data_IF_970648704827
#
_entry.id   IF_970648704827
#
_cell.length_a   1.000
_cell.length_b   1.000
_cell.length_c   1.000
_cell.angle_alpha   90.00
_cell.angle_beta   90.00
_cell.angle_gamma   90.00
#
_symmetry.space_group_name_H-M   'P 1'
#
loop_
_entity.id
_entity.type
_entity.pdbx_description
1 polymer ?
#
# COMPACT_ATOMS: atom_id res chain seq x y z
N UNK A 1 -11.24 24.40 -1.28
CA UNK A 1 -12.32 25.41 -1.53
C UNK A 1 -13.90 24.23 -1.12
N UNK A 2 -14.09 24.13 0.09
CA UNK A 2 -14.96 23.39 0.13
C UNK A 2 -16.79 24.06 0.13
N UNK A 3 -17.28 23.77 -1.29
CA UNK A 3 -18.66 23.63 -1.23
C UNK A 3 -19.55 22.70 -0.39
N UNK A 4 -20.83 23.12 -0.13
CA UNK A 4 -21.48 22.57 1.12
C UNK A 4 -22.19 21.82 0.41
N UNK A 5 -22.13 21.71 -1.46
CA UNK A 5 -22.79 20.92 -2.37
C UNK A 5 -21.96 19.27 -3.05
N UNK A 6 -20.76 19.83 -3.00
CA UNK A 6 -19.61 18.76 -2.87
C UNK A 6 -20.09 17.13 -2.33
N UNK A 7 -20.54 15.80 -2.95
CA UNK A 7 -21.11 14.96 -2.35
C UNK A 7 -19.91 14.45 -1.92
N UNK A 8 -20.36 13.90 -0.19
CA UNK A 8 -18.87 13.04 0.00
C UNK A 8 -18.84 11.65 -0.57
N UNK A 9 -17.51 11.16 -0.35
CA UNK A 9 -17.41 10.08 -0.88
C UNK A 9 -18.34 8.93 -0.14
N UNK A 10 -18.78 8.03 -0.65
CA UNK A 10 -20.14 6.97 -0.68
C UNK A 10 -19.60 5.81 0.35
N UNK A 11 -18.71 6.60 1.40
CA UNK A 11 -18.95 5.33 2.65
C UNK A 11 -20.28 5.00 3.22
N UNK A 12 -20.60 3.69 3.36
CA UNK A 12 -21.44 3.10 4.02
C UNK A 12 -21.33 2.36 5.33
N UNK A 13 -22.41 2.74 6.37
CA UNK A 13 -22.19 1.38 7.29
C UNK A 13 -22.36 0.12 7.51
N UNK A 14 -21.25 -0.57 8.29
CA UNK A 14 -21.07 -1.99 8.39
C UNK A 14 -22.81 -2.67 8.13
N UNK A 15 -23.95 -1.75 8.92
CA UNK A 15 -25.34 -2.69 8.85
C UNK A 15 -25.90 -3.04 7.48
N UNK A 16 -25.30 -1.91 6.40
CA UNK A 16 -25.55 -1.91 5.10
C UNK A 16 -25.43 -3.24 4.42
N UNK A 17 -24.07 -3.99 4.67
CA UNK A 17 -23.63 -5.29 4.33
C UNK A 17 -24.11 -6.12 4.68
N UNK A 18 -24.66 -5.94 5.74
CA UNK A 18 -25.16 -7.28 6.76
C UNK A 18 -26.08 -8.45 6.16
N UNK A 19 -25.46 -9.61 6.26
CA UNK A 19 -26.55 -10.43 5.41
C UNK A 19 -26.80 -10.07 4.53
N UNK A 20 -26.14 -9.38 3.16
CA UNK A 20 -25.80 -9.00 2.12
C UNK A 20 -25.34 -10.41 1.16
N UNK A 21 -24.89 -10.73 0.01
CA UNK A 21 -24.33 -11.31 -0.61
C UNK A 21 -23.91 -10.61 -1.77
N UNK A 22 -22.31 -11.13 -1.63
CA UNK A 22 -21.14 -9.80 -2.87
C UNK A 22 -21.32 -11.37 -3.45
N UNK A 23 -20.39 -11.10 -4.77
CA UNK A 23 -19.84 -11.80 -5.53
C UNK A 23 -18.27 -11.89 -5.11
N UNK A 24 -17.98 -10.41 -4.76
CA UNK A 24 -16.24 -10.21 -4.75
C UNK A 24 -16.58 -9.69 -3.00
N UNK A 25 -15.75 -9.99 -2.03
CA UNK A 25 -15.54 -9.21 -0.89
C UNK A 25 -13.88 -8.74 -0.74
N UNK A 26 -13.34 -7.60 -0.82
CA UNK A 26 -11.97 -7.34 -0.66
C UNK A 26 -11.90 -6.95 0.73
N UNK A 27 -10.71 -7.01 1.39
CA UNK A 27 -10.27 -7.18 3.18
C UNK A 27 -9.67 -6.31 2.87
N UNK A 28 -9.39 -4.64 2.89
CA UNK A 28 -8.50 -3.49 3.30
C UNK A 28 -8.11 -2.94 1.90
N UNK A 29 -8.52 -1.72 2.14
CA UNK A 29 -8.81 -0.53 0.96
C UNK A 29 -7.68 -0.02 0.78
N UNK A 30 -6.11 -0.83 1.22
CA UNK A 30 -5.06 -0.69 1.14
C UNK A 30 -4.35 -0.18 -0.79
N UNK A 31 -2.58 0.25 -0.31
CA UNK A 31 -2.50 -0.11 -2.12
C UNK A 31 -2.97 -0.94 -2.79
N UNK A 32 -2.74 -2.06 -2.37
CA UNK A 32 -3.98 -3.48 -3.69
C UNK A 32 -5.02 -3.24 -3.28
N UNK A 33 -5.43 -2.80 -2.43
CA UNK A 33 -7.26 -3.58 -2.10
C UNK A 33 -8.00 -1.81 -2.68
N UNK A 34 -7.27 -0.85 -3.54
CA UNK A 34 -7.99 0.32 -3.95
C UNK A 34 -7.87 -0.27 -5.66
N UNK A 35 -6.70 -0.56 -6.06
CA UNK A 35 -6.37 -1.10 -7.35
C UNK A 35 -7.99 -2.26 -7.96
N UNK A 36 -7.48 -3.01 -7.36
CA UNK A 36 -8.17 -4.44 -6.96
C UNK A 36 -10.06 -4.45 -7.27
N UNK A 37 -10.02 -3.62 -6.12
CA UNK A 37 -11.67 -3.11 -5.79
C UNK A 37 -12.51 -2.20 -7.23
N UNK A 38 -11.13 -1.01 -7.88
CA UNK A 38 -11.77 -0.31 -8.82
C UNK A 38 -11.51 -1.05 -9.90
N UNK A 39 -10.52 -2.49 -10.39
CA UNK A 39 -11.00 -3.43 -11.87
C UNK A 39 -12.15 -4.42 -11.24
N UNK A 40 -12.29 -5.25 -9.94
CA UNK A 40 -13.46 -5.90 -9.86
C UNK A 40 -15.18 -5.27 -10.19
N UNK A 41 -15.09 -3.89 -9.62
CA UNK A 41 -16.43 -2.96 -9.54
C UNK A 41 -16.57 -2.31 -11.32
N UNK A 42 -15.61 -2.37 -12.32
CA UNK A 42 -15.86 -2.36 -13.47
C UNK A 42 -17.10 -2.80 -14.24
N UNK A 43 -16.87 -4.24 -14.13
CA UNK A 43 -18.35 -4.58 -14.36
C UNK A 43 -19.24 -4.44 -13.66
N UNK A 44 -20.31 -3.46 -14.00
CA UNK A 44 -21.79 -3.62 -13.93
C UNK A 44 -22.42 -4.64 -12.74
N UNK A 45 -22.04 -5.72 -13.48
CA UNK A 45 -22.89 -7.07 -13.14
C UNK A 45 -22.13 -7.94 -11.98
N UNK A 46 -21.19 -7.65 -11.59
CA UNK A 46 -20.64 -8.04 -10.08
C UNK A 46 -21.07 -7.10 -9.28
N UNK A 47 -21.24 -7.55 -8.29
CA UNK A 47 -21.19 -6.69 -6.41
C UNK A 47 -20.17 -6.81 -5.64
N UNK A 48 -19.27 -6.15 -5.12
CA UNK A 48 -18.11 -5.78 -4.73
C UNK A 48 -18.36 -4.55 -3.62
N UNK A 49 -18.02 -5.59 -2.21
CA UNK A 49 -17.87 -4.92 -0.71
C UNK A 49 -16.11 -4.96 -0.66
N UNK A 50 -16.09 -3.76 -0.50
CA UNK A 50 -14.81 -3.26 0.29
C UNK A 50 -14.90 -3.10 1.56
N UNK A 51 -14.31 -3.92 2.62
CA UNK A 51 -13.77 -3.66 4.00
C UNK A 51 -12.83 -2.28 4.23
N UNK A 52 -12.68 -1.20 4.64
CA UNK A 52 -11.22 -1.23 5.37
C UNK A 52 -10.98 -0.62 6.57
N UNK A 53 -10.41 -0.65 7.36
CA UNK A 53 -10.03 -0.28 9.15
C UNK A 53 -10.89 1.21 8.83
N UNK A 54 -9.70 1.81 8.41
CA UNK A 54 -9.47 3.24 8.60
C UNK A 54 -10.86 4.21 7.79
N UNK A 55 -10.69 5.63 7.96
CA UNK A 55 -11.50 6.37 7.34
C UNK A 55 -11.10 6.59 5.70
N UNK A 56 -11.93 6.97 5.16
CA UNK A 56 -11.68 7.71 3.94
C UNK A 56 -10.65 9.03 3.84
N UNK A 57 -11.03 9.64 5.11
CA UNK A 57 -10.63 10.45 4.77
C UNK A 57 -9.45 11.81 3.74
N UNK A 58 -10.67 11.70 2.73
CA UNK A 58 -9.89 13.10 1.70
C UNK A 58 -10.23 14.00 1.67
N UNK A 59 -9.08 14.61 2.12
CA UNK A 59 -8.94 15.92 2.39
C UNK A 59 -7.75 16.64 1.77
N UNK A 60 -7.33 18.02 1.42
CA UNK A 60 -6.89 18.70 0.95
C UNK A 60 -5.12 18.77 2.00
N UNK A 61 -4.69 18.67 2.87
CA UNK A 61 -4.07 17.49 3.70
C UNK A 61 -2.95 16.89 3.12
N UNK A 62 -3.88 15.55 3.11
CA UNK A 62 -4.02 14.38 2.51
C UNK A 62 -2.71 14.84 0.96
N UNK A 63 -2.96 15.88 0.59
CA UNK A 63 -2.82 15.83 -0.85
C UNK A 63 -1.29 16.86 -1.05
N UNK A 64 -1.22 17.63 0.21
CA UNK A 64 0.15 18.58 0.53
C UNK A 64 1.32 17.16 0.79
N UNK A 65 2.48 17.24 -0.48
CA UNK A 65 3.36 16.47 -0.42
C UNK A 65 4.43 16.06 1.26
N UNK A 66 4.59 17.39 2.05
CA UNK A 66 5.68 17.57 3.07
C UNK A 66 4.59 16.93 4.10
N UNK A 67 2.87 17.87 4.03
CA UNK A 67 2.08 17.74 5.46
C UNK A 67 1.90 16.14 5.39
N UNK A 68 1.50 15.24 4.14
CA UNK A 68 0.69 13.99 3.97
C UNK A 68 1.94 13.19 4.60
N UNK A 69 3.18 12.70 4.31
CA UNK A 69 4.56 12.31 4.44
C UNK A 69 4.84 12.20 6.09
N UNK A 70 3.62 13.33 7.32
CA UNK A 70 4.48 13.76 8.16
C UNK A 70 3.46 12.19 9.17
N UNK A 71 3.86 11.05 9.23
CA UNK A 71 3.87 9.99 10.25
C UNK A 71 3.44 10.35 11.66
N UNK A 72 3.61 11.12 11.96
CA UNK A 72 3.38 11.55 13.57
C UNK A 72 2.03 12.46 13.72
N UNK A 73 1.81 12.73 12.89
CA UNK A 73 0.24 14.03 12.51
C UNK A 73 -0.91 13.05 13.11
N UNK A 74 -1.71 12.83 13.87
CA UNK A 74 -2.49 12.45 14.52
C UNK A 74 -3.72 11.99 13.46
N UNK A 75 -4.21 13.49 12.75
CA UNK A 75 -5.38 13.07 11.93
C UNK A 75 -4.26 12.59 10.58
N UNK A 76 -3.39 11.61 10.19
CA UNK A 76 -2.56 11.49 8.86
C UNK A 76 -3.07 9.99 8.99
N UNK A 77 -3.55 9.16 9.34
CA UNK A 77 -4.06 7.85 9.29
C UNK A 77 -3.28 7.42 9.08
N UNK A 78 -1.67 7.61 10.07
CA UNK A 78 -1.04 6.59 9.91
C UNK A 78 -0.79 5.90 11.58
N UNK A 79 -0.52 4.50 11.43
CA UNK A 79 0.06 3.67 12.42
C UNK A 79 0.90 3.04 12.88
N UNK A 80 0.99 2.24 14.06
CA UNK A 80 2.26 1.96 14.52
C UNK A 80 2.41 0.59 15.12
N UNK A 81 2.73 -0.50 15.37
CA UNK A 81 2.56 -1.67 15.68
C UNK A 81 4.16 -1.98 16.28
N UNK A 82 3.94 -2.37 17.40
CA UNK A 82 5.29 -2.13 18.33
C UNK A 82 5.68 -3.77 18.26
N UNK A 83 6.91 -3.71 17.84
CA UNK A 83 7.67 -5.67 17.65
C UNK A 83 8.03 -5.68 19.24
N UNK A 84 8.11 -7.46 19.14
CA UNK A 84 8.81 -7.49 20.06
C UNK A 84 10.37 -7.40 20.45
N UNK A 85 11.01 -7.17 21.58
CA UNK A 85 11.89 -7.11 21.59
C UNK A 85 12.97 -8.10 20.96
N UNK A 86 13.89 -7.39 20.12
CA UNK A 86 14.64 -8.09 18.78
C UNK A 86 15.94 -8.41 19.40
N UNK A 87 16.20 -9.67 19.57
CA UNK A 87 18.11 -9.98 19.81
C UNK A 87 18.94 -9.52 19.59
N UNK A 88 18.55 -9.17 18.21
CA UNK A 88 19.78 -8.95 17.46
C UNK A 88 20.15 -7.51 16.86
N UNK A 89 18.82 -6.61 17.86
CA UNK A 89 19.44 -4.95 18.18
C UNK A 89 18.96 -4.89 19.33
N UNK A 90 20.07 -4.98 20.32
CA UNK A 90 20.55 -4.89 21.93
C UNK A 90 18.50 -5.02 22.54
N UNK A 91 18.02 -5.74 22.23
CA UNK A 91 16.26 -6.73 22.51
C UNK A 91 15.31 -5.03 22.58
N UNK A 92 16.00 -3.52 21.74
CA UNK A 92 15.40 -2.28 21.11
C UNK A 92 13.70 -3.16 20.13
N UNK A 93 12.51 -2.12 20.62
CA UNK A 93 11.43 -2.30 20.02
C UNK A 93 11.15 -1.59 18.90
N UNK A 94 11.16 -1.90 17.58
CA UNK A 94 11.07 -0.78 16.46
C UNK A 94 9.65 -0.82 16.45
N UNK A 95 9.48 0.54 15.80
CA UNK A 95 7.49 0.49 15.15
C UNK A 95 7.56 0.41 13.87
N UNK A 96 6.97 -0.45 13.36
CA UNK A 96 6.22 -0.83 12.68
C UNK A 96 5.33 -0.06 11.96
N UNK A 97 5.16 1.73 11.25
CA UNK A 97 4.52 2.05 10.85
C UNK A 97 3.73 1.85 9.87
N UNK A 98 2.49 1.90 9.34
CA UNK A 98 1.63 1.31 8.34
C UNK A 98 0.38 2.63 8.18
N UNK A 99 -0.19 2.68 7.30
CA UNK A 99 -1.24 3.06 6.87
C UNK A 99 -2.66 2.75 7.33
N UNK A 100 -3.68 3.13 8.19
CA UNK A 100 -4.94 2.39 8.57
C UNK A 100 -5.45 4.12 8.30
N UNK A 101 -6.22 3.74 6.88
CA UNK A 101 -6.96 5.26 6.14
C UNK A 101 -6.74 4.25 4.76
N UNK A 102 -8.26 4.91 3.62
CA UNK A 102 -8.48 4.15 2.37
C UNK A 102 -6.94 4.70 1.38
N UNK A 103 -6.35 3.65 0.58
CA UNK A 103 -5.38 3.98 -0.06
C UNK A 103 -4.05 3.12 0.75
N UNK A 104 -3.81 3.31 2.32
CA UNK A 104 -2.96 2.66 2.87
C UNK A 104 -1.55 3.35 3.04
N UNK A 105 -0.59 2.89 2.60
CA UNK A 105 0.65 3.48 2.84
C UNK A 105 0.58 4.41 1.66
N UNK A 106 0.28 4.32 0.42
CA UNK A 106 0.42 5.56 -0.61
C UNK A 106 0.16 6.52 0.00
N UNK A 107 -0.79 6.89 0.78
CA UNK A 107 -1.48 7.97 1.86
C UNK A 107 -0.66 8.57 2.34
N UNK A 108 0.44 8.03 3.00
CA UNK A 108 1.38 8.44 4.01
C UNK A 108 2.94 8.26 3.79
N UNK A 109 3.47 7.32 2.46
CA UNK A 109 4.79 7.18 2.10
C UNK A 109 5.25 8.49 1.78
N UNK A 110 6.47 8.61 1.37
CA UNK A 110 7.81 9.19 0.74
C UNK A 110 7.21 10.02 -0.54
N UNK A 111 6.17 9.27 -1.57
CA UNK A 111 5.80 9.44 -2.48
C UNK A 111 6.74 8.59 -3.69
N UNK A 112 7.93 8.46 -3.55
CA UNK A 112 9.08 7.72 -4.05
C UNK A 112 8.19 6.42 -5.15
N UNK A 113 8.45 7.00 -6.57
CA UNK A 113 7.96 5.58 -7.40
C UNK A 113 9.14 5.07 -7.73
N UNK A 114 9.26 3.51 -7.42
CA UNK A 114 10.10 2.83 -8.19
C UNK A 114 9.56 1.51 -8.37
N UNK A 115 10.11 0.72 -9.76
CA UNK A 115 9.97 -0.89 -9.73
C UNK A 115 11.11 -1.91 -8.99
N UNK A 116 10.79 -2.79 -8.84
CA UNK A 116 11.79 -3.71 -8.80
C UNK A 116 12.80 -3.83 -9.96
N UNK A 117 14.21 -4.23 -10.19
CA UNK A 117 14.81 -4.71 -11.03
C UNK A 117 14.20 -6.44 -11.90
N UNK A 118 14.63 -6.23 -13.14
CA UNK A 118 13.64 -7.49 -13.68
C UNK A 118 14.41 -8.99 -13.40
N UNK A 119 15.18 -9.09 -12.52
CA UNK A 119 15.66 -9.97 -11.88
C UNK A 119 14.91 -10.16 -10.71
N UNK A 120 14.49 -9.39 -9.69
CA UNK A 120 13.71 -9.42 -8.92
C UNK A 120 12.64 -10.51 -9.31
N UNK A 121 11.63 -9.98 -10.34
CA UNK A 121 10.71 -10.45 -10.36
C UNK A 121 10.86 -11.85 -11.21
N UNK A 122 11.95 -12.20 -12.24
CA UNK A 122 12.39 -13.23 -12.44
C UNK A 122 12.62 -14.03 -11.76
N UNK A 123 13.24 -13.37 -10.60
CA UNK A 123 13.15 -15.13 -9.32
C UNK A 123 12.17 -15.28 -9.39
N UNK A 124 10.98 -14.94 -8.81
CA UNK A 124 9.75 -15.31 -8.85
C UNK A 124 9.06 -16.77 -10.35
N UNK A 125 9.77 -16.02 -10.97
CA UNK A 125 9.34 -17.14 -12.34
C UNK A 125 10.23 -18.03 -12.11
N UNK A 126 11.56 -18.20 -12.10
CA UNK A 126 12.68 -19.31 -11.20
C UNK A 126 11.65 -19.91 -10.39
N UNK A 127 11.17 -19.73 -9.27
CA UNK A 127 10.38 -20.23 -7.95
C UNK A 127 9.06 -21.05 -8.40
N UNK A 128 8.66 -21.24 -9.63
CA UNK A 128 7.88 -21.63 -10.31
C UNK A 128 6.50 -20.68 -10.46
N UNK A 129 6.22 -19.55 -10.46
CA UNK A 129 5.45 -18.68 -11.09
C UNK A 129 5.48 -18.01 -12.32
N UNK A 130 5.26 -18.94 -13.47
CA UNK A 130 6.55 -17.86 -14.62
C UNK A 130 5.40 -17.13 -15.19
N UNK A 131 4.15 -16.47 -14.54
CA UNK A 131 3.22 -15.63 -15.26
C UNK A 131 3.87 -14.21 -14.38
N UNK A 132 4.78 -14.62 -13.57
CA UNK A 132 5.52 -13.37 -13.10
C UNK A 132 6.43 -12.92 -12.90
N UNK A 133 7.53 -13.53 -14.17
CA UNK A 133 8.25 -12.51 -14.73
C UNK A 133 8.32 -11.38 -15.02
N UNK A 134 9.35 -10.29 -15.12
CA UNK A 134 9.43 -8.96 -15.68
C UNK A 134 8.62 -8.76 -16.71
N UNK A 135 9.09 -9.69 -17.95
CA UNK A 135 8.12 -9.63 -19.26
C UNK A 135 6.63 -9.48 -18.93
N UNK A 136 6.34 -10.41 -18.00
CA UNK A 136 5.08 -10.69 -18.34
C UNK A 136 4.25 -9.18 -16.95
N UNK A 137 5.00 -8.94 -16.55
CA UNK A 137 4.67 -8.22 -15.35
C UNK A 137 4.45 -6.18 -16.39
N UNK A 138 5.34 -6.06 -16.95
CA UNK A 138 5.62 -4.71 -17.59
C UNK A 138 4.56 -4.22 -18.31
N UNK A 139 3.51 -5.02 -19.01
CA UNK A 139 2.36 -4.83 -19.39
C UNK A 139 1.58 -3.75 -18.40
N UNK A 140 1.41 -4.47 -17.20
CA UNK A 140 0.76 -4.10 -15.96
C UNK A 140 1.03 -3.30 -15.37
N UNK A 141 3.13 -2.82 -14.96
CA UNK A 141 3.67 -1.73 -14.98
C UNK A 141 3.12 -0.56 -15.29
N UNK A 142 2.84 -0.77 -16.81
CA UNK A 142 2.42 0.50 -17.90
C UNK A 142 1.65 1.04 -17.99
N UNK A 143 0.47 -0.23 -17.66
CA UNK A 143 -0.91 0.16 -17.56
C UNK A 143 -1.05 0.66 -16.17
N UNK A 144 -0.26 0.70 -15.38
CA UNK A 144 -1.33 1.42 -13.97
C UNK A 144 -0.85 2.50 -13.99
N UNK A 145 0.47 3.06 -14.59
CA UNK A 145 1.13 4.50 -14.62
C UNK A 145 0.67 5.38 -15.72
N UNK A 146 0.78 6.50 -15.54
CA UNK A 146 0.90 7.94 -16.24
C UNK A 146 2.23 8.76 -16.56
N UNK A 147 3.27 8.44 -16.71
CA UNK A 147 4.16 9.48 -16.73
C UNK A 147 4.09 10.74 -17.04
N UNK A 148 4.32 11.96 -16.30
CA UNK A 148 4.42 13.38 -17.19
C UNK A 148 5.50 13.52 -17.65
N UNK A 149 5.58 14.33 -18.41
CA UNK A 149 7.19 14.28 -18.96
C UNK A 149 7.42 14.46 -20.71
N UNK A 150 7.91 14.88 -21.18
CA UNK A 150 8.02 14.80 -23.08
C UNK A 150 8.84 13.39 -23.36
N UNK A 151 9.72 12.40 -22.21
CA UNK A 151 10.13 11.29 -22.60
C UNK A 151 9.35 10.38 -22.91
N UNK A 152 8.97 9.91 -24.07
CA UNK A 152 8.55 8.71 -24.53
C UNK A 152 9.62 7.75 -24.20
N UNK A 153 8.71 6.34 -23.45
CA UNK A 153 9.30 5.68 -23.31
C UNK A 153 8.89 3.89 -23.54
N UNK A 154 9.38 2.96 -24.31
CA UNK A 154 8.73 1.74 -24.04
C UNK A 154 8.56 1.33 -23.27
N UNK A 155 8.82 1.55 -22.13
CA UNK A 155 9.04 0.53 -20.63
C UNK A 155 7.76 1.55 -20.11
N UNK A 156 6.99 2.52 -20.04
CA UNK A 156 6.67 3.52 -19.02
C UNK A 156 5.11 3.88 -19.74
N UNK A 157 4.38 3.83 -19.05
CA UNK A 157 2.63 4.14 -19.23
C UNK A 157 2.41 5.86 -19.37
N UNK A 158 1.64 5.70 -20.48
CA UNK A 158 1.22 7.10 -20.36
C UNK A 158 -0.50 7.10 -20.26
N UNK A 159 -1.09 6.37 -19.98
CA UNK A 159 -2.62 6.35 -19.43
C UNK A 159 -3.23 6.16 -18.37
N UNK A 160 -1.88 5.31 -17.75
CA UNK A 160 -2.41 5.09 -16.53
C UNK A 160 -2.80 5.65 -15.50
N UNK A 161 -3.87 5.60 -14.78
CA UNK A 161 -4.23 6.18 -13.41
C UNK A 161 -3.45 7.01 -12.48
N UNK A 162 -2.70 6.08 -12.16
CA UNK A 162 -1.18 6.45 -11.02
C UNK A 162 -0.12 8.06 -11.60
N UNK A 163 -0.67 8.37 -11.72
CA UNK A 163 0.52 9.69 -12.31
C UNK A 163 1.80 9.46 -11.12
N UNK A 164 2.89 9.72 -11.90
CA UNK A 164 3.88 10.05 -11.72
C UNK A 164 5.21 10.72 -12.53
N UNK A 165 6.05 11.56 -12.03
CA UNK A 165 6.81 12.57 -12.15
C UNK A 165 8.36 12.43 -12.00
N UNK A 166 8.70 13.14 -12.56
CA UNK A 166 10.13 13.69 -11.83
C UNK A 166 10.46 15.33 -12.24
N UNK A 167 11.86 15.53 -11.13
CA UNK A 167 12.02 16.91 -10.70
C UNK A 167 13.28 17.01 -11.43
N UNK A 168 13.45 18.15 -12.51
CA UNK A 168 14.78 18.42 -13.18
C UNK A 168 15.60 18.58 -11.58
N UNK A 169 16.89 17.79 -12.09
CA UNK A 169 17.97 18.28 -10.97
C UNK A 169 18.59 19.32 -10.91
N UNK A 170 18.25 20.64 -11.66
CA UNK A 170 18.31 21.91 -11.81
C UNK A 170 17.10 22.73 -11.15
N UNK A 171 16.09 22.14 -10.87
CA UNK A 171 15.02 22.99 -9.89
C UNK A 171 15.60 23.31 -8.61
N UNK A 172 15.49 24.76 -8.47
CA UNK A 172 16.31 25.44 -7.50
C UNK A 172 15.98 25.46 -6.53
N UNK A 173 15.44 24.28 -5.67
CA UNK A 173 15.13 23.96 -3.91
C UNK A 173 15.98 22.50 -4.41
N UNK A 174 17.17 22.51 -5.09
CA UNK A 174 17.88 20.87 -4.53
C UNK A 174 19.06 21.16 -4.96
N UNK A 175 20.35 21.99 -4.63
CA UNK A 175 21.09 22.56 -5.02
C UNK A 175 22.27 22.02 -4.24
N UNK A 176 21.86 20.70 -3.04
CA UNK A 176 22.20 19.72 -2.57
C UNK A 176 22.56 18.53 -3.15
N UNK A 177 21.05 18.30 -4.34
CA UNK A 177 21.42 17.04 -4.83
C UNK A 177 22.36 17.18 -6.27
N UNK A 178 22.60 18.33 -7.00
CA UNK A 178 24.04 18.46 -7.70
C UNK A 178 25.12 18.21 -7.12
N UNK A 179 25.32 18.89 -6.16
CA UNK A 179 26.77 18.69 -5.16
C UNK A 179 26.78 16.88 -4.74
N UNK A 180 26.25 16.28 -4.34
CA UNK A 180 26.05 15.16 -4.27
C UNK A 180 26.00 13.84 -5.71
N UNK A 181 25.41 14.84 -6.79
CA UNK A 181 25.79 13.70 -7.98
C UNK A 181 27.15 14.02 -8.44
N UNK A 182 27.81 15.16 -8.50
CA UNK A 182 29.04 15.55 -8.68
C UNK A 182 30.09 14.74 -8.26
N UNK A 183 30.24 14.82 -6.97
CA UNK A 183 30.75 14.23 -5.91
C UNK A 183 30.71 12.28 -6.43
N UNK A 184 29.60 12.14 -6.40
CA UNK A 184 29.70 10.38 -6.37
C UNK A 184 29.94 10.49 -8.15
N UNK A 185 29.53 10.90 -8.79
CA UNK A 185 30.39 10.70 -10.17
C UNK A 185 31.98 10.71 -9.99
N UNK A 186 32.13 11.76 -9.64
CA UNK A 186 33.71 11.53 -9.23
C UNK A 186 34.21 10.19 -8.47
N UNK A 187 33.33 9.78 -7.85
CA UNK A 187 33.70 8.73 -7.02
C UNK A 187 33.94 7.34 -8.05
N UNK A 188 33.27 7.90 -9.33
CA UNK A 188 33.11 6.34 -10.28
C UNK A 188 31.52 6.19 -10.46
N UNK A 189 30.76 6.27 -10.00
CA UNK A 189 29.30 6.39 -9.45
C UNK A 189 28.28 6.46 -10.89
N UNK A 190 27.84 5.45 -11.44
CA UNK A 190 27.13 5.50 -12.92
C UNK A 190 25.72 6.96 -12.53
N UNK A 191 25.95 7.56 -13.57
CA UNK A 191 23.85 7.78 -13.83
C UNK A 191 23.14 6.89 -13.91
N UNK A 192 21.96 6.97 -14.03
CA UNK A 192 20.55 6.02 -14.54
C UNK A 192 19.25 7.11 -14.26
N UNK A 193 19.17 7.46 -15.70
CA UNK A 193 18.35 8.50 -15.89
C UNK A 193 16.99 7.99 -15.15
N UNK A 194 16.50 6.76 -15.93
CA UNK A 194 14.85 6.19 -15.48
C UNK A 194 15.61 4.53 -15.13
N UNK A 195 14.89 4.82 -13.69
CA UNK A 195 15.46 3.12 -12.73
C UNK A 195 14.31 2.16 -12.90
N UNK A 196 13.57 2.06 -13.52
CA UNK A 196 12.51 1.98 -13.82
C UNK A 196 12.05 0.78 -15.04
N UNK A 197 13.13 0.66 -15.89
CA UNK A 197 13.58 0.41 -17.52
C UNK A 197 13.96 -1.54 -16.66
N UNK A 198 13.65 -2.39 -17.70
CA UNK A 198 14.53 -3.72 -17.78
C UNK A 198 15.65 -3.73 -17.68
N UNK A 199 16.52 -3.19 -17.87
CA UNK A 199 18.07 -2.90 -18.44
C UNK A 199 18.62 -1.76 -17.48
N UNK A 200 17.67 -1.33 -16.38
CA UNK A 200 18.30 -0.18 -15.43
C UNK A 200 19.67 -1.21 -14.66
N UNK A 201 20.49 -0.08 -14.35
CA UNK A 201 21.82 -0.64 -13.52
C UNK A 201 21.04 -0.69 -11.99
N UNK A 202 21.87 -1.38 -11.35
CA UNK A 202 21.38 -1.49 -10.14
C UNK A 202 22.52 -0.90 -9.05
N UNK A 203 23.37 -0.31 -9.76
CA UNK A 203 24.08 0.58 -8.45
C UNK A 203 24.89 1.77 -9.48
N UNK A 204 24.62 2.86 -9.39
CA UNK A 204 24.36 4.40 -9.22
C UNK A 204 23.72 5.30 -8.78
N UNK A 205 23.75 6.35 -9.33
CA UNK A 205 23.01 7.59 -8.85
C UNK A 205 21.39 7.58 -9.59
N UNK A 206 20.23 7.35 -9.18
CA UNK A 206 19.29 7.40 -9.98
C UNK A 206 18.90 8.66 -9.91
N UNK A 207 17.34 9.14 -11.17
CA UNK A 207 16.40 9.80 -10.81
C UNK A 207 15.63 9.33 -10.23
N UNK A 208 14.69 10.43 -9.06
CA UNK A 208 13.96 9.98 -8.91
C UNK A 208 12.54 10.42 -9.29
N UNK A 209 11.46 9.33 -9.28
CA UNK A 209 10.13 9.62 -9.48
C UNK A 209 9.31 9.91 -8.30
N UNK A 210 8.48 10.94 -8.74
CA UNK A 210 7.44 11.01 -7.44
C UNK A 210 6.05 10.61 -7.92
N UNK A 211 5.31 10.09 -6.84
CA UNK A 211 3.60 9.58 -7.17
C UNK A 211 3.25 11.29 -6.83
N UNK A 212 3.47 12.08 -8.23
CA UNK A 212 2.62 13.63 -7.58
C UNK A 212 2.02 14.32 -8.99
N UNK A 213 0.62 14.99 -8.68
CA UNK A 213 0.18 15.24 -9.95
C UNK A 213 1.16 16.99 -10.54
N UNK A 214 0.49 17.17 -12.09
CA UNK A 214 0.82 18.45 -12.01
C UNK A 214 0.73 19.47 -11.18
N UNK A 215 0.11 19.90 -10.41
CA UNK A 215 -0.15 21.03 -9.18
C UNK A 215 0.66 19.96 -7.96
N UNK A 216 1.60 19.18 -8.30
CA UNK A 216 2.20 18.73 -7.17
C UNK A 216 1.73 18.44 -5.79
N UNK A 217 0.07 17.70 -6.50
CA UNK A 217 -0.18 16.78 -5.19
C UNK A 217 0.11 16.08 -4.98
N UNK A 218 0.06 14.98 -3.98
CA UNK A 218 0.48 13.28 -3.80
C UNK A 218 -0.20 12.80 -4.74
N UNK A 219 -0.34 11.83 -5.19
CA UNK A 219 -1.41 10.76 -5.94
C UNK A 219 -1.47 9.17 -5.26
N UNK A 220 -2.04 9.33 -4.07
CA UNK A 220 -2.07 8.05 -3.52
C UNK A 220 -3.17 7.02 -4.72
N UNK A 221 -2.68 5.83 -4.65
CA UNK A 221 -3.44 4.97 -4.93
C UNK A 221 -5.25 4.77 -4.53
N UNK A 222 -5.41 5.45 -3.57
CA UNK A 222 -6.94 5.86 -3.25
C UNK A 222 -7.62 6.91 -4.61
N UNK A 223 -6.51 7.91 -4.25
CA UNK A 223 -6.63 8.60 -5.92
C UNK A 223 -6.54 8.68 -7.22
N UNK A 224 -5.78 7.17 -7.64
CA UNK A 224 -5.54 7.19 -8.78
C UNK A 224 -6.79 6.09 -9.26
N UNK A 225 -6.94 4.99 -8.00
CA UNK A 225 -7.82 3.95 -8.77
C UNK A 225 -8.95 3.95 -8.60
N UNK A 226 -9.60 4.90 -7.42
CA UNK A 226 -10.88 4.74 -6.71
C UNK A 226 -10.89 5.73 -5.94
N UNK A 227 -10.94 6.77 -7.03
CA UNK A 227 -11.76 8.71 -6.08
C UNK A 227 -12.84 8.42 -6.57
N UNK A 228 -13.87 9.45 -5.73
CA UNK A 228 -14.57 9.69 -5.30
C UNK A 228 -16.00 9.28 -6.22
N UNK A 229 -15.58 10.09 -7.70
CA UNK A 229 -16.25 10.02 -8.62
C UNK A 229 -16.17 8.49 -9.48
N UNK A 230 -15.45 7.63 -9.09
CA UNK A 230 -15.41 6.48 -9.68
C UNK A 230 -16.18 5.56 -9.13
N UNK A 231 -15.98 5.94 -7.43
CA UNK A 231 -16.81 5.22 -6.38
C UNK A 231 -18.25 5.53 -6.81
N UNK A 232 -18.73 7.20 -7.25
CA UNK A 232 -20.17 7.14 -6.86
C UNK A 232 -20.83 7.03 -8.34
N UNK A 233 -20.08 6.37 -9.32
CA UNK A 233 -20.47 6.02 -10.82
C UNK A 233 -21.02 4.80 -10.73
N UNK A 234 -20.31 3.96 -9.44
CA UNK A 234 -20.47 2.95 -9.12
C UNK A 234 -20.94 1.77 -8.14
N UNK A 235 -21.79 2.99 -7.34
CA UNK A 235 -22.24 3.01 -6.19
C UNK A 235 -23.54 1.89 -6.39
N UNK A 236 -24.03 1.36 -7.56
CA UNK A 236 -25.15 0.57 -7.34
C UNK A 236 -24.31 -1.05 -7.11
N UNK A 237 -23.21 -1.31 -7.75
CA UNK A 237 -22.60 -2.50 -7.47
C UNK A 237 -21.84 -2.64 -6.53
N UNK A 238 -21.04 -1.14 -6.65
CA UNK A 238 -19.91 -1.56 -4.71
C UNK A 238 -20.21 -0.55 -3.82
N UNK A 239 -20.25 -1.40 -2.89
CA UNK A 239 -20.75 -0.84 -1.11
C UNK A 239 -18.88 -0.83 -0.79
N UNK A 240 -18.74 0.44 -0.03
CA UNK A 240 -17.49 0.54 0.41
C UNK A 240 -18.04 0.64 2.65
N UNK A 241 -17.13 -0.04 2.91
CA UNK A 241 -17.47 0.36 4.48
C UNK A 241 -15.98 0.66 5.21
N UNK A 242 -16.20 1.53 5.27
CA UNK A 242 -15.03 2.42 5.87
C UNK A 242 -15.09 2.08 7.54
N UNK A 243 -13.77 2.37 8.29
CA UNK A 243 -13.59 2.29 10.01
C UNK A 243 -14.24 1.02 10.42
N UNK A 244 -13.92 0.22 9.67
CA UNK A 244 -14.30 -1.38 9.69
C UNK A 244 -13.46 -2.38 9.19
N UNK A 245 -13.29 -3.32 10.33
CA UNK A 245 -12.46 -4.28 10.20
C UNK A 245 -12.98 -5.44 10.67
N UNK A 246 -12.61 -6.65 9.69
CA UNK A 246 -12.64 -7.63 9.42
C UNK A 246 -12.11 -8.56 10.36
N UNK A 247 -12.41 -9.79 10.98
CA UNK A 247 -12.18 -10.34 12.10
C UNK A 247 -12.04 -11.83 12.00
N UNK A 248 -12.57 -12.42 10.61
CA UNK A 248 -12.56 -13.53 9.85
C UNK A 248 -13.31 -14.02 9.02
N UNK A 249 -13.10 -14.85 8.24
CA UNK A 249 -13.64 -15.40 7.19
C UNK A 249 -13.93 -17.13 7.76
N UNK A 250 -14.98 -17.29 7.33
CA UNK A 250 -15.68 -18.90 7.61
C UNK A 250 -15.77 -19.43 6.27
N UNK A 251 -15.70 -20.91 6.00
CA UNK A 251 -15.74 -21.91 4.82
C UNK A 251 -16.63 -22.42 5.37
N UNK A 252 -17.57 -22.78 4.24
CA UNK A 252 -18.40 -24.17 3.75
C UNK A 252 -17.33 -25.34 3.16
N UNK A 253 -18.03 -26.86 3.28
CA UNK A 253 -16.95 -27.53 2.53
C UNK A 253 -18.43 -28.28 1.60
N UNK A 254 -17.24 -27.63 0.05
CA UNK A 254 -18.09 -28.17 -0.77
C UNK A 254 -17.10 -29.09 -2.07
N UNK A 255 -17.42 -30.23 -2.03
CA UNK A 255 -16.43 -31.78 -2.39
C UNK A 255 -15.39 -31.60 -1.91
N UNK A 256 -15.32 -31.13 -0.05
CA UNK A 256 -13.67 -31.79 0.38
C UNK A 256 -13.48 -30.43 0.07
N UNK A 257 -13.35 -29.61 -0.46
CA UNK A 257 -12.63 -28.03 -0.54
C UNK A 257 -13.29 -27.29 0.29
N UNK A 258 -12.61 -26.65 0.94
CA UNK A 258 -12.90 -25.39 1.77
C UNK A 258 -12.98 -24.29 1.18
N UNK A 259 -14.30 -23.56 0.83
CA UNK A 259 -14.82 -22.88 0.04
C UNK A 259 -15.11 -21.96 1.22
N UNK A 260 -14.67 -20.17 0.84
CA UNK A 260 -15.46 -19.21 1.95
C UNK A 260 -16.71 -19.04 1.13
N UNK A 261 -16.92 -18.98 3.16
CA UNK A 261 -18.93 -18.72 3.07
C UNK A 261 -19.03 -17.10 3.40
N UNK A 262 -18.68 -16.78 4.09
CA UNK A 262 -18.59 -15.61 5.02
C UNK A 262 -17.66 -14.98 5.60
N UNK A 263 -17.65 -13.36 5.50
CA UNK A 263 -16.66 -12.52 5.86
C UNK A 263 -17.44 -11.90 7.09
N UNK A 264 -16.99 -11.85 8.39
CA UNK A 264 -17.15 -11.16 9.96
C UNK A 264 -16.73 -9.76 10.21
N UNK A 265 -17.43 -8.93 10.42
CA UNK A 265 -16.82 -7.94 10.37
C UNK A 265 -17.47 -6.72 10.92
N UNK A 266 -16.92 -5.98 12.48
CA UNK A 266 -16.87 -4.72 12.71
C UNK A 266 -16.57 -3.19 12.68
N UNK A 267 -17.10 -2.25 13.96
CA UNK A 267 -16.88 -1.43 13.68
C UNK A 267 -15.18 -1.46 14.05
N UNK A 268 -14.24 -0.98 13.57
CA UNK A 268 -12.94 -0.19 14.54
C UNK A 268 -12.53 0.07 15.55
N UNK A 269 -13.73 1.37 15.88
CA UNK A 269 -13.42 2.16 16.86
C UNK A 269 -14.76 1.86 17.66
N UNK A 270 -15.55 1.08 17.40
CA UNK A 270 -16.94 0.85 18.77
C UNK A 270 -16.37 0.03 20.14
N UNK A 271 -17.15 0.90 20.96
CA UNK A 271 -17.33 -0.38 21.99
C UNK A 271 -18.22 -1.61 22.22
N UNK A 272 -19.07 -1.51 20.69
CA UNK A 272 -19.98 -2.39 20.81
C UNK A 272 -19.12 -3.61 19.98
N UNK A 273 -19.51 -4.76 20.78
CA UNK A 273 -19.23 -6.16 20.52
C UNK A 273 -20.62 -6.90 18.55
N UNK A 274 -21.09 -5.65 18.58
CA UNK A 274 -22.26 -5.75 17.30
C UNK A 274 -21.22 -6.54 16.35
N UNK A 275 -21.12 -7.75 15.78
CA UNK A 275 -20.65 -8.14 13.92
C UNK A 275 -21.67 -8.42 13.69
N UNK A 276 -20.92 -8.10 12.43
CA UNK A 276 -21.74 -7.93 11.04
C UNK A 276 -20.98 -8.93 10.34
N UNK A 277 -22.07 -9.60 9.12
CA UNK A 277 -21.37 -10.80 8.08
C UNK A 277 -22.12 -10.13 6.98
N UNK A 278 -21.76 -10.95 5.73
CA UNK A 278 -21.94 -10.59 4.45
C UNK A 278 -21.53 -12.01 4.29
N UNK A 279 -22.26 -12.70 2.97
CA UNK A 279 -21.65 -13.99 1.95
C UNK A 279 -21.32 -13.41 0.65
N UNK A 280 -20.55 -14.59 0.30
CA UNK A 280 -19.61 -14.37 -1.08
C UNK A 280 -19.80 -15.74 -1.99
N UNK A 281 -20.37 -14.76 -3.71
CA UNK A 281 -20.55 -15.69 -3.82
C UNK A 281 -19.38 -16.50 -5.18
N UNK A 282 -18.07 -15.97 -4.93
CA UNK A 282 -16.76 -15.75 -6.09
C UNK A 282 -15.92 -16.22 -5.00
N UNK A 283 -15.40 -14.89 -4.51
CA UNK A 283 -13.74 -14.46 -3.74
C UNK A 283 -14.11 -13.62 -3.00
N UNK A 284 -13.46 -14.08 -1.72
CA UNK A 284 -12.78 -13.10 -0.25
C UNK A 284 -11.43 -13.26 -0.83
N UNK A 285 -11.16 -11.52 -1.10
CA UNK A 285 -9.83 -11.07 -1.16
C UNK A 285 -8.90 -10.52 -0.52
N UNK A 286 -7.63 -10.69 0.37
CA UNK A 286 -7.19 -9.90 1.28
C UNK A 286 -6.19 -9.63 1.30
N UNK A 287 -6.11 -8.00 1.22
CA UNK A 287 -5.86 -7.10 1.03
C UNK A 287 -5.30 -6.23 1.87
N UNK A 288 -5.03 -6.32 3.40
CA UNK A 288 -4.88 -5.82 5.20
C UNK A 288 -3.49 -5.46 4.97
N UNK A 289 -2.61 -5.76 3.72
CA UNK A 289 -0.85 -5.54 3.94
C UNK A 289 -0.14 -6.72 4.53
N UNK A 290 1.47 -6.46 4.34
CA UNK A 290 2.14 -7.64 5.02
C UNK A 290 1.97 -8.30 6.53
N UNK A 291 1.31 -7.34 7.18
CA UNK A 291 1.15 -7.48 9.21
C UNK A 291 -0.29 -7.81 9.00
N UNK A 292 -1.38 -7.03 8.50
CA UNK A 292 -2.82 -7.53 8.81
C UNK A 292 -3.13 -8.75 7.65
N UNK A 293 -2.68 -8.94 6.81
CA UNK A 293 -2.88 -10.27 6.13
C UNK A 293 -3.20 -11.74 6.81
N UNK A 294 -1.74 -11.70 6.99
CA UNK A 294 -1.87 -13.13 7.96
C UNK A 294 -2.45 -13.04 8.98
N UNK A 295 -2.83 -11.70 9.70
CA UNK A 295 -3.41 -11.90 11.00
C UNK A 295 -4.64 -12.50 10.82
N UNK A 296 -5.30 -11.69 9.69
CA UNK A 296 -7.24 -12.21 8.84
C UNK A 296 -6.64 -13.71 8.94
N UNK A 297 -5.60 -13.98 7.84
CA UNK A 297 -5.62 -15.66 7.89
C UNK A 297 -5.69 -16.68 8.77
N UNK A 298 -5.10 -16.21 9.90
CA UNK A 298 -4.52 -17.17 11.10
C UNK A 298 -6.03 -16.91 11.79
N UNK A 299 -6.52 -15.60 11.76
CA UNK A 299 -8.17 -15.81 12.45
C UNK A 299 -9.53 -16.94 12.13
N UNK A 300 -8.62 -16.81 10.79
CA UNK A 300 -9.47 -18.16 10.01
C UNK A 300 -9.54 -19.15 9.70
N UNK A 301 -8.69 -19.89 10.72
CA UNK A 301 -8.14 -21.08 10.78
C UNK A 301 -6.92 -21.53 9.31
N UNK A 302 -6.48 -20.23 9.04
CA UNK A 302 -5.25 -20.56 7.77
C UNK A 302 -4.28 -20.16 8.45
N UNK A 303 -3.10 -21.08 8.90
CA UNK A 303 -1.90 -20.64 9.27
C UNK A 303 -1.48 -21.71 9.83
N UNK A 304 0.24 -21.79 11.08
CA UNK A 304 0.59 -22.47 11.42
C UNK A 304 -0.35 -23.78 12.40
N UNK A 305 -0.59 -25.27 12.22
CA UNK A 305 -1.71 -25.68 12.49
C UNK A 305 -1.54 -25.39 14.31
N UNK A 306 0.06 -25.48 15.20
CA UNK A 306 0.08 -25.31 16.84
C UNK A 306 -0.10 -23.84 17.21
N UNK A 307 0.41 -22.77 16.31
CA UNK A 307 -0.01 -21.88 16.75
C UNK A 307 -1.68 -21.86 16.50
N UNK A 308 -2.53 -22.18 15.80
CA UNK A 308 -3.83 -22.13 15.86
C UNK A 308 -4.64 -22.91 17.14
N UNK A 309 -4.12 -23.89 16.68
CA UNK A 309 -4.41 -24.94 17.78
C UNK A 309 -3.96 -24.41 19.67
N UNK A 310 -3.25 -23.34 19.74
CA UNK A 310 -2.60 -22.93 20.77
C UNK A 310 -3.66 -21.76 21.70
N UNK A 311 -4.31 -21.13 20.35
CA UNK A 311 -4.72 -20.01 20.32
C UNK A 311 -6.38 -20.76 20.54
N UNK A 312 -6.95 -21.27 20.10
CA UNK A 312 -8.22 -22.45 20.10
C UNK A 312 -8.92 -22.04 18.64
N UNK A 313 -8.27 -21.89 18.18
CA UNK A 313 -8.90 -21.89 16.44
C UNK A 313 -8.95 -23.05 15.45
N UNK A 314 -10.23 -23.26 15.25
CA UNK A 314 -10.05 -24.61 14.38
C UNK A 314 -9.09 -24.34 13.37
N UNK A 315 -8.37 -24.94 12.82
CA UNK A 315 -7.71 -25.64 11.67
C UNK A 315 -8.26 -25.66 10.48
N UNK A 316 -8.50 -24.77 9.83
CA UNK A 316 -8.89 -24.77 8.04
C UNK A 316 -7.82 -25.41 7.08
N UNK A 317 -6.84 -25.12 7.33
CA UNK A 317 -5.87 -25.21 6.42
C UNK A 317 -4.74 -25.27 6.91
N UNK A 318 -3.82 -26.34 7.21
CA UNK A 318 -2.30 -25.61 7.97
C UNK A 318 -1.40 -25.44 6.56
N UNK A 319 -0.58 -24.47 6.96
CA UNK A 319 0.04 -22.93 6.05
C UNK A 319 1.21 -22.18 7.07
N UNK A 320 1.88 -22.97 7.75
CA UNK A 320 3.27 -22.90 8.12
C UNK A 320 3.59 -21.25 7.48
N UNK A 321 3.68 -20.87 6.41
CA UNK A 321 4.19 -20.03 5.98
C UNK A 321 3.53 -18.51 5.79
N UNK A 322 2.12 -18.46 6.69
CA UNK A 322 1.33 -17.84 7.06
C UNK A 322 2.16 -16.93 8.33
N UNK A 323 2.40 -15.70 8.04
CA UNK A 323 3.14 -14.82 9.19
C UNK A 323 4.75 -14.84 9.07
N UNK A 324 5.40 -15.82 8.42
CA UNK A 324 7.03 -15.83 8.43
C UNK A 324 7.16 -15.20 7.25
N UNK A 325 8.37 -15.19 7.45
CA UNK A 325 9.21 -14.45 5.93
C UNK A 325 9.13 -13.16 5.76
N UNK A 326 8.84 -12.22 6.98
CA UNK A 326 8.79 -10.93 7.10
C UNK A 326 9.80 -10.42 6.64
N UNK A 327 10.05 -9.86 5.34
CA UNK A 327 11.21 -9.17 5.55
C UNK A 327 10.82 -7.55 5.37
N UNK A 328 11.71 -6.89 5.47
CA UNK A 328 12.02 -5.32 5.92
C UNK A 328 13.04 -4.96 4.87
N UNK A 329 13.32 -3.97 4.34
CA UNK A 329 14.56 -2.90 4.53
C UNK A 329 14.49 -2.32 5.43
N UNK A 330 15.81 -2.18 6.17
CA UNK A 330 16.62 -1.37 7.34
C UNK A 330 16.73 0.13 6.53
N UNK A 331 16.22 1.02 7.59
CA UNK A 331 16.59 2.36 7.35
C UNK A 331 17.74 3.22 8.05
N UNK A 332 18.62 3.31 8.51
CA UNK A 332 19.47 4.46 9.40
C UNK A 332 19.61 5.45 8.63
N UNK A 333 19.68 6.30 9.42
CA UNK A 333 20.08 7.90 9.25
C UNK A 333 21.27 8.67 10.19
N UNK A 334 22.51 8.86 9.04
CA UNK A 334 23.31 9.40 9.64
C UNK A 334 23.50 10.89 9.68
N UNK A 335 23.14 11.00 10.86
CA UNK A 335 22.60 12.55 11.14
C UNK A 335 24.84 13.24 11.97
N UNK A 336 24.87 14.01 10.75
CA UNK A 336 26.22 14.36 11.29
C UNK A 336 26.11 15.38 12.59
N UNK A 337 26.85 14.98 13.77
CA UNK A 337 26.90 15.52 14.96
C UNK A 337 27.61 17.15 14.66
N UNK A 338 27.00 17.84 14.81
CA UNK A 338 27.54 19.18 14.23
C UNK A 338 27.95 19.50 16.06
N UNK A 339 28.50 18.72 16.58
CA UNK A 339 29.55 19.71 17.98
C UNK A 339 30.43 20.67 17.03
N UNK A 340 29.52 21.79 17.10
CA UNK A 340 30.73 22.83 16.40
C UNK A 340 31.41 22.92 17.67
N UNK A 341 32.73 22.57 18.11
CA UNK A 341 33.40 23.26 19.09
C UNK A 341 33.86 24.43 18.75
N UNK A 342 32.78 25.87 19.01
CA UNK A 342 33.08 27.28 19.32
C UNK A 342 34.46 27.49 20.41
N UNK A 343 35.51 26.82 20.41
CA UNK A 343 36.32 26.96 21.38
C UNK A 343 37.50 26.69 20.81
N UNK A 344 38.39 28.14 20.19
CA UNK A 344 39.90 27.42 20.21
C UNK A 344 40.29 27.65 18.51
N UNK A 345 39.72 28.98 17.91
CA UNK A 345 40.76 29.37 16.80
C UNK A 345 40.93 30.72 17.82
N UNK A 346 41.96 30.72 18.31
CA UNK A 346 43.09 31.92 18.74
C UNK A 346 43.87 31.67 17.71
N UNK A 347 44.10 32.48 16.70
CA UNK A 347 44.90 32.90 15.65
C UNK A 347 46.17 33.64 16.23
N UNK A 348 47.46 32.90 16.31
CA UNK A 348 48.62 33.38 15.86
C UNK A 348 49.14 32.79 14.61
#
# INVERSE_FOLDING_TARGET
>A
MWWPFSKKYPERHPEHANGQVYDYIVIGGGTAGCALTSRLSEDPNVSVLLIERGPANDNFMSRIPIVSSNILRADGGASSWKCEPMKYCDDRQSLAFCGEVMGGGSRINSMVYTRGTAADYDSWAQLGHPDWSYENLLPYFMKSETLLGSQKSDFRGDSGPWITQTFPSHTWAFKAYRVFSDAARALGFLQIDDPNTPDAKVDGIVTVYSTVNERRQRVSTFDAFLPRETALKREKNLTICTNTISSRITFSEEGGIPRTDKVFFKLADSKSDKIYSAKVNREVIVCSGSLGSPQVLMLSGIGPRKHLEELGIKVTHDLPGVGSKLVRCQFSYCVPNRRINRANTSIE
#
